data_IF_087390516662
#
_entry.id   IF_087390516662
#
_cell.length_a   1.000
_cell.length_b   1.000
_cell.length_c   1.000
_cell.angle_alpha   90.00
_cell.angle_beta   90.00
_cell.angle_gamma   90.00
#
_symmetry.space_group_name_H-M   'P 1'
#
loop_
_entity.id
_entity.type
_entity.pdbx_description
1 polymer ?
#
# COMPACT_ATOMS: atom_id res chain seq x y z
N UNK A 1 25.04 1.71 -16.91
CA UNK A 1 23.42 2.21 -17.03
C UNK A 1 22.72 1.42 -17.22
N UNK A 2 22.65 0.47 -18.43
CA UNK A 2 21.43 -0.65 -18.67
C UNK A 2 21.47 -1.52 -17.63
N UNK A 3 22.68 -2.21 -16.95
CA UNK A 3 22.36 -3.20 -16.36
C UNK A 3 22.17 -2.98 -14.96
N UNK A 4 22.11 -1.49 -14.62
CA UNK A 4 21.51 -0.73 -13.46
C UNK A 4 19.86 -0.83 -13.30
N UNK A 5 19.39 -0.30 -14.68
CA UNK A 5 17.87 -0.11 -14.96
C UNK A 5 17.52 -1.56 -15.17
N UNK A 6 18.15 -2.62 -15.97
CA UNK A 6 17.73 -4.22 -15.55
C UNK A 6 17.40 -4.48 -14.64
N UNK A 7 18.27 -4.16 -13.42
CA UNK A 7 17.81 -4.82 -12.27
C UNK A 7 17.49 -4.16 -11.24
N UNK A 8 16.79 -2.73 -11.46
CA UNK A 8 15.44 -2.05 -10.91
C UNK A 8 14.36 -2.52 -11.30
N UNK A 9 14.36 -2.81 -12.70
CA UNK A 9 12.91 -3.80 -13.28
C UNK A 9 12.43 -4.77 -12.42
N UNK A 10 12.77 -5.70 -11.72
CA UNK A 10 12.14 -6.78 -10.71
C UNK A 10 11.29 -5.84 -9.16
N UNK A 11 12.22 -5.06 -9.01
CA UNK A 11 12.04 -4.52 -7.69
C UNK A 11 11.17 -3.63 -7.56
N UNK A 12 10.89 -2.78 -8.68
CA UNK A 12 9.33 -1.98 -9.56
C UNK A 12 8.56 -2.78 -9.82
N UNK A 13 8.84 -3.45 -10.40
CA UNK A 13 8.29 -4.85 -10.80
C UNK A 13 7.20 -5.24 -9.35
N UNK A 14 7.58 -5.36 -8.30
CA UNK A 14 7.13 -5.92 -6.87
C UNK A 14 6.52 -4.99 -6.63
N UNK A 15 6.46 -4.11 -6.68
CA UNK A 15 5.94 -2.93 -6.02
C UNK A 15 5.03 -2.41 -6.51
N UNK A 16 4.79 -2.27 -7.94
CA UNK A 16 3.67 -1.86 -9.20
C UNK A 16 2.50 -2.72 -8.87
N UNK A 17 2.72 -4.51 -9.36
CA UNK A 17 1.85 -5.13 -9.58
C UNK A 17 1.12 -5.38 -8.35
N UNK A 18 1.07 -5.49 -7.31
CA UNK A 18 0.46 -5.52 -5.67
C UNK A 18 -0.35 -4.34 -5.74
N UNK A 19 -0.19 -3.06 -6.04
CA UNK A 19 -0.86 -2.19 -6.21
C UNK A 19 -2.07 -1.82 -7.23
N UNK A 20 -1.75 -2.72 -8.90
CA UNK A 20 -2.47 -2.43 -9.71
C UNK A 20 -3.61 -4.04 -9.01
N UNK A 21 -3.28 -4.61 -8.54
CA UNK A 21 -4.00 -6.19 -7.56
C UNK A 21 -5.40 -5.40 -6.75
N UNK A 22 -5.15 -3.73 -6.16
CA UNK A 22 -6.08 -3.39 -5.29
C UNK A 22 -7.80 -3.50 -5.82
N UNK A 23 -7.75 -3.22 -7.34
CA UNK A 23 -8.88 -3.16 -8.24
C UNK A 23 -9.06 -4.58 -8.72
N UNK A 24 -8.70 -6.10 -8.57
CA UNK A 24 -8.62 -6.67 -9.04
C UNK A 24 -8.79 -7.86 -7.54
N UNK A 25 -7.73 -8.61 -7.58
CA UNK A 25 -7.91 -10.38 -7.28
C UNK A 25 -7.94 -9.52 -5.61
N UNK A 26 -7.21 -8.23 -4.57
CA UNK A 26 -7.53 -7.88 -3.61
C UNK A 26 -9.57 -7.64 -3.10
N UNK A 27 -9.82 -7.33 -4.07
CA UNK A 27 -11.62 -7.28 -3.60
C UNK A 27 -11.99 -8.47 -3.92
N UNK A 28 -11.75 -9.56 -4.63
CA UNK A 28 -12.40 -10.66 -4.63
C UNK A 28 -11.48 -11.41 -3.15
N UNK A 29 -10.89 -11.54 -2.68
CA UNK A 29 -9.90 -11.74 -1.95
C UNK A 29 -10.81 -11.67 -0.50
N UNK A 30 -10.62 -9.92 -0.42
CA UNK A 30 -11.36 -9.22 1.04
C UNK A 30 -12.74 -9.67 1.17
N UNK A 31 -13.38 -10.05 0.29
CA UNK A 31 -15.24 -10.22 0.12
C UNK A 31 -15.04 -11.47 1.48
N UNK A 32 -14.52 -12.75 0.50
CA UNK A 32 -14.45 -14.19 1.59
C UNK A 32 -13.47 -13.93 2.85
N UNK A 33 -12.34 -13.09 2.90
CA UNK A 33 -11.33 -13.62 4.10
C UNK A 33 -11.09 -12.36 5.13
N UNK A 34 -11.68 -11.20 4.82
CA UNK A 34 -12.16 -9.79 5.32
C UNK A 34 -12.92 -9.55 6.02
N UNK A 35 -12.55 -9.25 7.39
CA UNK A 35 -13.83 -8.61 8.02
C UNK A 35 -14.24 -7.17 7.96
N UNK A 36 -15.37 -7.29 7.24
CA UNK A 36 -16.14 -6.02 6.56
C UNK A 36 -16.78 -6.11 7.68
N UNK A 37 -17.82 -6.78 8.70
CA UNK A 37 -18.66 -6.12 9.86
C UNK A 37 -18.76 -5.09 10.33
N UNK A 38 -19.34 -3.76 9.81
CA UNK A 38 -19.72 -2.92 10.30
C UNK A 38 -20.88 -2.94 11.12
N UNK A 39 -21.26 -1.84 11.73
CA UNK A 39 -22.86 -2.24 12.63
C UNK A 39 -23.71 -3.19 12.51
N UNK A 40 -22.63 -4.50 12.62
CA UNK A 40 -24.01 -5.61 12.02
C UNK A 40 -24.32 -6.09 10.75
N UNK A 41 -23.35 -4.80 9.88
CA UNK A 41 -23.95 -4.97 8.59
C UNK A 41 -22.72 -5.26 7.83
N UNK A 42 -22.53 -6.24 6.99
CA UNK A 42 -21.45 -6.30 5.99
C UNK A 42 -21.29 -5.30 4.73
N UNK A 43 -20.33 -4.33 4.86
CA UNK A 43 -20.20 -3.80 3.93
C UNK A 43 -19.95 -4.14 2.78
N UNK A 44 -19.71 -3.57 1.59
CA UNK A 44 -19.38 -3.42 0.39
C UNK A 44 -17.68 -3.59 0.24
N UNK A 45 -17.15 -4.39 -0.09
CA UNK A 45 -15.11 -4.60 -0.71
C UNK A 45 -15.67 -3.32 -1.21
N UNK A 46 -15.98 -2.60 -1.96
CA UNK A 46 -16.01 -1.54 -3.38
C UNK A 46 -15.38 -0.05 -1.85
N UNK A 47 -16.08 -0.09 -0.22
CA UNK A 47 -15.52 0.67 -0.05
C UNK A 47 -13.80 0.88 0.43
N UNK A 48 -13.33 -0.41 0.41
CA UNK A 48 -11.65 -0.45 0.30
C UNK A 48 -10.89 0.37 -0.77
N UNK A 49 -12.27 0.67 -1.89
CA UNK A 49 -11.66 1.74 -3.49
C UNK A 49 -11.57 2.61 -2.60
N UNK A 50 -12.41 3.13 -1.72
CA UNK A 50 -13.33 4.55 -1.37
C UNK A 50 -11.62 5.26 -0.63
N UNK A 51 -11.23 3.91 0.51
CA UNK A 51 -10.66 3.99 1.50
C UNK A 51 -9.26 4.48 0.83
N UNK A 52 -8.46 3.65 -0.11
CA UNK A 52 -7.67 3.62 -1.12
C UNK A 52 -7.49 4.99 -1.99
N UNK A 53 -8.66 5.43 -2.83
CA UNK A 53 -8.77 7.53 -3.19
C UNK A 53 -8.31 7.79 -1.88
N UNK A 54 -8.77 8.31 -0.71
CA UNK A 54 -8.75 9.16 -0.02
C UNK A 54 -7.41 9.43 0.70
N UNK A 55 -6.90 7.88 1.00
CA UNK A 55 -5.36 7.91 1.66
C UNK A 55 -4.68 8.08 0.65
N UNK A 56 -4.93 8.11 -0.98
CA UNK A 56 -3.69 8.13 -1.98
C UNK A 56 -3.56 9.40 -1.95
N UNK A 57 -4.99 10.15 -2.40
CA UNK A 57 -5.25 11.88 -2.13
C UNK A 57 -4.40 12.21 -1.43
N UNK A 58 -4.50 11.99 -0.22
CA UNK A 58 -4.04 12.72 1.32
C UNK A 58 -2.79 12.95 1.48
N UNK A 59 -2.15 11.12 1.24
CA UNK A 59 -0.58 11.25 1.19
C UNK A 59 0.20 11.70 -0.20
N UNK A 60 -0.42 12.26 -1.53
CA UNK A 60 0.16 13.00 -2.37
C UNK A 60 0.18 14.04 -1.57
N UNK A 61 -0.37 15.06 -0.57
CA UNK A 61 -0.17 16.36 -0.08
C UNK A 61 0.51 16.61 0.74
N UNK A 62 0.87 15.24 1.23
CA UNK A 62 1.65 14.87 2.88
C UNK A 62 2.86 14.87 2.19
N UNK A 63 3.43 13.93 1.03
CA UNK A 63 4.68 14.13 0.47
C UNK A 63 4.77 15.16 -0.09
N UNK A 64 4.10 16.20 -0.59
CA UNK A 64 4.34 17.36 -1.80
C UNK A 64 5.24 18.34 0.20
N UNK A 65 4.77 18.17 0.86
CA UNK A 65 4.88 19.28 2.39
C UNK A 65 5.71 18.33 2.45
N UNK A 66 5.97 16.96 2.77
CA UNK A 66 6.81 16.41 3.34
C UNK A 66 8.57 17.14 2.64
N UNK A 67 8.70 16.83 0.89
CA UNK A 67 9.60 17.17 0.46
C UNK A 67 10.01 18.49 0.55
N UNK A 68 9.01 19.68 0.24
CA UNK A 68 8.86 20.83 0.79
C UNK A 68 9.71 21.51 1.93
N UNK A 69 9.29 20.51 3.11
CA UNK A 69 10.28 20.59 4.14
C UNK A 69 11.86 20.04 4.29
N UNK A 70 11.74 19.01 3.61
CA UNK A 70 13.24 18.29 3.17
C UNK A 70 14.09 19.02 3.39
N UNK A 71 13.62 20.05 1.57
CA UNK A 71 14.62 20.38 0.80
C UNK A 71 15.24 21.51 1.73
N UNK A 72 14.64 22.50 2.33
CA UNK A 72 15.02 23.59 3.74
C UNK A 72 16.59 22.88 4.74
N UNK A 73 16.53 22.06 4.54
CA UNK A 73 17.40 21.11 5.16
C UNK A 73 18.59 20.13 4.41
N UNK A 74 18.21 19.33 3.30
CA UNK A 74 18.93 18.57 2.72
C UNK A 74 19.02 18.79 1.46
N UNK A 75 19.69 18.24 0.70
CA UNK A 75 19.66 18.09 -0.71
C UNK A 75 18.66 17.67 -1.38
N UNK A 76 17.86 17.49 -1.94
CA UNK A 76 16.75 16.55 -2.88
C UNK A 76 17.42 15.50 -3.85
N UNK A 77 16.62 14.34 -2.39
CA UNK A 77 17.63 13.17 -3.51
C UNK A 77 16.79 13.15 -5.13
N UNK A 78 17.58 12.44 -5.95
CA UNK A 78 17.16 11.74 -7.12
C UNK A 78 15.90 11.24 -7.18
N UNK A 79 15.13 11.53 -8.57
CA UNK A 79 14.25 10.95 -8.47
C UNK A 79 13.80 9.27 -8.74
N UNK A 80 14.95 8.89 -9.03
CA UNK A 80 15.30 7.42 -8.95
C UNK A 80 15.12 6.40 -7.61
N UNK A 81 15.77 7.51 -6.33
CA UNK A 81 16.05 7.37 -4.87
C UNK A 81 14.57 7.52 -3.93
N UNK A 82 13.95 8.70 -4.86
CA UNK A 82 12.77 8.72 -4.12
C UNK A 82 11.81 7.40 -4.35
N UNK A 83 11.69 6.99 -5.96
CA UNK A 83 11.40 6.13 -6.53
C UNK A 83 11.31 5.02 -5.35
N UNK A 84 12.91 4.52 -5.23
CA UNK A 84 13.34 3.47 -4.36
C UNK A 84 12.61 3.00 -3.37
N UNK A 85 12.85 4.36 -2.51
CA UNK A 85 12.54 4.70 -0.43
C UNK A 85 11.21 3.93 -1.03
N UNK A 86 9.85 4.89 -1.84
CA UNK A 86 9.28 4.72 -2.07
C UNK A 86 8.53 2.66 -2.27
N UNK A 87 9.09 1.83 -3.55
CA UNK A 87 8.72 1.15 -3.49
C UNK A 87 9.44 -0.03 -1.93
N UNK A 88 10.10 0.16 -1.16
CA UNK A 88 10.47 0.12 -0.13
C UNK A 88 9.16 0.25 0.90
N UNK A 89 9.10 1.63 0.93
CA UNK A 89 7.78 1.35 1.81
C UNK A 89 6.18 0.55 1.40
N UNK A 90 6.04 0.87 -0.07
CA UNK A 90 5.07 -0.12 -0.40
C UNK A 90 5.21 -1.58 -0.18
N UNK A 91 6.51 -2.06 -0.11
CA UNK A 91 6.74 -3.86 0.22
C UNK A 91 6.37 -4.32 1.48
N UNK A 92 6.30 -2.97 2.07
CA UNK A 92 6.02 -3.12 4.21
C UNK A 92 4.61 -2.94 3.96
N UNK A 93 3.60 -2.16 3.05
CA UNK A 93 2.31 -2.43 3.18
C UNK A 93 1.48 -3.86 2.30
N UNK A 94 2.21 -4.71 1.37
CA UNK A 94 2.17 -6.03 1.08
C UNK A 94 1.83 -6.86 2.87
N UNK A 95 3.63 -6.41 3.26
CA UNK A 95 4.16 -7.34 4.54
C UNK A 95 2.99 -7.04 5.24
N UNK A 96 2.18 -6.41 5.64
CA UNK A 96 0.94 -5.89 6.62
C UNK A 96 -0.57 -6.82 6.31
N UNK A 97 -0.64 -7.02 4.82
CA UNK A 97 -1.51 -8.09 4.27
C UNK A 97 -1.50 -9.34 4.84
N UNK A 98 0.20 -9.86 4.74
CA UNK A 98 0.69 -10.92 4.56
C UNK A 98 0.74 -11.56 6.20
N UNK A 99 0.47 -10.55 6.77
CA UNK A 99 1.04 -11.08 8.53
C UNK A 99 -0.40 -11.14 8.95
N UNK A 100 -1.53 -10.44 8.30
CA UNK A 100 -2.64 -10.42 8.60
C UNK A 100 -3.83 -11.61 8.07
N UNK A 101 -3.41 -12.02 7.05
CA UNK A 101 -3.65 -12.79 6.76
C UNK A 101 -3.24 -14.67 7.08
N UNK A 102 -2.15 -14.33 7.86
CA UNK A 102 -1.44 -15.11 8.12
C UNK A 102 -2.03 -15.50 9.89
N UNK A 103 -2.08 -14.42 10.04
CA UNK A 103 -3.05 -14.36 11.52
C UNK A 103 -3.69 -14.55 11.61
N UNK A 104 -5.00 -14.27 10.42
CA UNK A 104 -6.45 -15.15 9.90
C UNK A 104 -6.48 -16.87 10.16
N UNK A 105 -5.75 -17.26 8.86
CA UNK A 105 -5.09 -18.70 9.25
C UNK A 105 -4.70 -19.47 10.34
N UNK A 106 -4.45 -18.89 11.55
CA UNK A 106 -3.78 -19.48 12.41
C UNK A 106 -5.29 -19.43 13.59
N UNK A 107 -6.30 -18.22 13.60
CA UNK A 107 -7.54 -17.95 14.56
C UNK A 107 -8.52 -18.91 13.75
N UNK A 108 -8.40 -18.76 12.51
CA UNK A 108 -9.65 -19.11 11.97
C UNK A 108 -10.61 -18.10 11.70
N UNK A 109 -10.59 -16.56 12.13
CA UNK A 109 -11.17 -15.55 12.42
C UNK A 109 -10.99 -15.14 10.81
N UNK A 110 -11.68 -13.92 10.64
CA UNK A 110 -11.32 -13.11 9.67
C UNK A 110 -10.29 -12.06 9.62
N UNK A 111 -9.31 -11.85 9.03
CA UNK A 111 -8.78 -10.65 9.03
C UNK A 111 -9.63 -9.02 8.83
N UNK A 112 -9.29 -8.80 10.33
CA UNK A 112 -9.11 -7.49 10.36
C UNK A 112 -8.93 -6.60 9.74
N UNK A 113 -10.15 -5.65 9.83
CA UNK A 113 -9.79 -4.34 8.80
C UNK A 113 -8.88 -3.58 9.50
N UNK A 114 -7.60 -3.72 10.85
CA UNK A 114 -6.80 -2.50 11.11
C UNK A 114 -5.78 -2.39 10.00
N UNK A 115 -5.91 -4.60 9.36
CA UNK A 115 -4.78 -5.06 8.71
C UNK A 115 -4.36 -4.01 7.14
N UNK A 116 -6.19 -4.03 6.74
CA UNK A 116 -6.28 -3.47 4.88
C UNK A 116 -6.41 -2.31 5.19
N UNK A 117 -6.11 -1.25 6.44
CA UNK A 117 -5.82 -0.36 6.25
C UNK A 117 -4.50 0.36 6.63
N UNK A 118 -3.86 -0.98 7.33
CA UNK A 118 -2.17 -0.39 7.17
C UNK A 118 -1.75 -0.35 5.63
N UNK A 119 -2.28 -1.81 5.14
CA UNK A 119 -1.83 -1.76 3.80
C UNK A 119 -2.11 -0.87 2.72
N UNK A 120 -3.15 -0.18 2.96
CA UNK A 120 -3.42 1.13 2.31
C UNK A 120 -2.78 2.34 2.63
N UNK A 121 -2.28 2.40 3.93
CA UNK A 121 -1.44 3.35 4.18
C UNK A 121 -0.09 3.68 3.88
N UNK A 122 0.18 2.42 3.73
CA UNK A 122 1.58 2.02 3.59
C UNK A 122 1.60 1.60 1.99
N UNK A 123 1.21 1.25 1.47
CA UNK A 123 1.19 1.40 -0.07
C UNK A 123 0.77 3.06 -1.04
N UNK A 124 -0.19 3.93 -0.32
CA UNK A 124 -0.55 4.97 -0.50
C UNK A 124 0.86 6.04 -0.12
N UNK A 125 1.70 5.84 0.60
CA UNK A 125 3.02 6.10 1.38
C UNK A 125 3.93 5.91 0.36
N UNK A 126 3.98 4.67 -0.17
CA UNK A 126 5.51 4.19 -1.36
C UNK A 126 4.89 4.53 -2.68
N UNK A 127 3.68 5.29 -3.04
CA UNK A 127 3.41 5.54 -3.89
C UNK A 127 3.36 7.00 -4.35
N UNK A 128 3.26 7.68 -3.36
CA UNK A 128 2.96 9.27 -3.49
C UNK A 128 4.35 10.08 -3.13
#
# INVERSE_FOLDING_TARGET
AIVVLIALLPFLTIAIIPNQQIFNAYLVWAQDNADLIFFGRKMPTTWLITLDSIVSVSFLFIAVIFWRIWSKKFPEPAEITKIAIGSLIAVTGMLALVVGAAISATSGEKVGIGWLIAFHVLNSAGFA
#
